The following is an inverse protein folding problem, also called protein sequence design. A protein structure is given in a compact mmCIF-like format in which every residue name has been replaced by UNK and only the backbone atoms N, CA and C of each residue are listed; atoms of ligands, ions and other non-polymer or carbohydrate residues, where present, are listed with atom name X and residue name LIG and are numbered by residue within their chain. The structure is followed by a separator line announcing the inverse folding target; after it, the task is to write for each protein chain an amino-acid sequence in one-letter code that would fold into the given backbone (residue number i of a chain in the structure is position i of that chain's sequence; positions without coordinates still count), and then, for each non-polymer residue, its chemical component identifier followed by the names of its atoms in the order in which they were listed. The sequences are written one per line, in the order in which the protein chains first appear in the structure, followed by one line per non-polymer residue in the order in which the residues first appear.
data_IF_010211462755
#
_entry.id   IF_010211462755
#
_cell.length_a   1.000
_cell.length_b   1.000
_cell.length_c   1.000
_cell.angle_alpha   90.00
_cell.angle_beta   90.00
_cell.angle_gamma   90.00
#
_symmetry.space_group_name_H-M   'P 1'
#
loop_
_entity.id
_entity.type
_entity.pdbx_description
1 polymer ?
#
# COMPACT_ATOMS: atom_id res chain seq x y z
N UNK A 1 -22.33 -9.80 -35.11
CA UNK A 1 -23.91 -9.01 -34.72
C UNK A 1 -25.04 -9.32 -35.14
N UNK A 2 -25.92 -9.36 -33.87
CA UNK A 2 -27.55 -10.17 -33.78
C UNK A 2 -27.87 -8.86 -32.82
N UNK A 3 -29.32 -8.16 -33.21
CA UNK A 3 -29.85 -7.56 -32.84
C UNK A 3 -31.37 -7.51 -32.71
N UNK A 4 -32.42 -6.88 -32.12
CA UNK A 4 -33.67 -6.84 -31.92
C UNK A 4 -34.24 -7.21 -33.33
N UNK A 5 -33.52 -6.25 -34.44
CA UNK A 5 -34.42 -6.49 -35.44
C UNK A 5 -33.64 -6.58 -36.49
N UNK A 6 -32.15 -6.75 -36.45
CA UNK A 6 -31.16 -6.56 -37.58
C UNK A 6 -30.38 -7.59 -37.09
N UNK A 7 -29.71 -8.30 -38.47
CA UNK A 7 -28.69 -9.16 -38.26
C UNK A 7 -27.41 -9.29 -39.24
N UNK A 8 -26.08 -8.58 -38.71
CA UNK A 8 -25.32 -8.80 -40.10
C UNK A 8 -23.99 -9.84 -38.94
N UNK A 9 -23.91 -10.40 -39.92
CA UNK A 9 -22.24 -11.35 -39.85
C UNK A 9 -21.17 -10.96 -41.15
N UNK A 10 -20.14 -10.71 -40.68
CA UNK A 10 -18.94 -10.83 -41.54
C UNK A 10 -18.04 -11.74 -41.62
N UNK A 11 -17.78 -12.78 -42.73
CA UNK A 11 -16.85 -13.60 -43.00
C UNK A 11 -15.92 -13.52 -43.91
N UNK A 12 -14.85 -12.74 -44.12
CA UNK A 12 -13.87 -12.23 -44.71
C UNK A 12 -13.76 -13.70 -45.95
N UNK A 13 -14.11 -13.28 -47.01
CA UNK A 13 -14.22 -11.69 -47.78
C UNK A 13 -15.61 -12.01 -47.99
N UNK A 14 -16.83 -12.12 -47.42
CA UNK A 14 -18.31 -12.60 -47.20
C UNK A 14 -18.88 -11.73 -46.34
N UNK A 15 -20.04 -10.69 -46.38
CA UNK A 15 -20.91 -10.22 -45.72
C UNK A 15 -22.07 -10.28 -46.62
N UNK A 16 -23.03 -10.76 -45.02
CA UNK A 16 -24.38 -10.84 -44.91
C UNK A 16 -25.34 -9.80 -44.17
N UNK A 17 -26.01 -9.18 -44.53
CA UNK A 17 -26.94 -8.14 -43.50
C UNK A 17 -28.32 -8.44 -43.76
N UNK A 18 -28.88 -8.40 -42.85
CA UNK A 18 -30.88 -8.58 -43.21
C UNK A 18 -31.42 -7.65 -42.06
N UNK A 19 -32.98 -7.46 -42.54
CA UNK A 19 -33.70 -6.38 -41.08
C UNK A 19 -34.79 -7.42 -41.51
N UNK A 20 -35.06 -7.66 -40.01
CA UNK A 20 -35.90 -8.63 -39.91
C UNK A 20 -37.35 -7.89 -39.67
N UNK A 21 -38.37 -7.94 -40.28
CA UNK A 21 -40.07 -7.84 -40.21
C UNK A 21 -40.77 -8.00 -38.26
N UNK A 22 -40.26 -8.88 -37.82
CA UNK A 22 -40.52 -8.78 -36.28
C UNK A 22 -39.38 -8.96 -34.92
N UNK A 23 -39.63 -8.31 -34.38
CA UNK A 23 -38.36 -8.64 -33.22
C UNK A 23 -38.25 -9.88 -32.79
N UNK A 24 -36.87 -10.10 -32.34
CA UNK A 24 -35.97 -11.48 -32.15
C UNK A 24 -35.58 -11.12 -30.34
N UNK A 25 -35.68 -12.01 -29.65
CA UNK A 25 -35.16 -12.34 -28.37
C UNK A 25 -33.11 -12.46 -28.69
N UNK A 26 -32.26 -12.05 -28.36
CA UNK A 26 -31.28 -11.89 -29.02
C UNK A 26 -30.72 -12.31 -27.94
N UNK A 27 -30.75 -12.89 -26.60
CA UNK A 27 -29.60 -13.69 -25.92
C UNK A 27 -30.36 -15.03 -25.95
N UNK A 28 -31.27 -15.04 -26.63
CA UNK A 28 -31.49 -16.89 -26.73
C UNK A 28 -31.24 -17.47 -28.01
N UNK A 29 -30.99 -16.42 -29.40
CA UNK A 29 -30.72 -16.51 -30.50
C UNK A 29 -29.39 -16.78 -30.67
N UNK A 30 -28.83 -17.61 -31.64
CA UNK A 30 -27.94 -18.55 -31.18
C UNK A 30 -27.59 -18.47 -33.15
N UNK A 31 -26.21 -18.34 -33.48
CA UNK A 31 -25.65 -18.72 -34.97
C UNK A 31 -24.60 -19.93 -34.95
N UNK A 32 -24.85 -20.92 -35.82
CA UNK A 32 -23.83 -22.35 -35.49
C UNK A 32 -23.44 -22.00 -37.18
N UNK A 33 -21.98 -22.27 -36.99
CA UNK A 33 -21.30 -22.21 -38.59
C UNK A 33 -20.85 -23.70 -38.48
N UNK A 34 -21.48 -23.96 -39.96
CA UNK A 34 -20.83 -25.71 -40.56
C UNK A 34 -20.14 -25.60 -41.56
N UNK A 35 -18.96 -25.48 -41.71
CA UNK A 35 -18.08 -25.41 -43.01
C UNK A 35 -18.91 -24.46 -44.16
N UNK A 36 -19.34 -24.24 -45.11
CA UNK A 36 -19.61 -23.37 -45.85
C UNK A 36 -21.18 -22.44 -45.57
N UNK A 37 -21.99 -23.33 -44.85
CA UNK A 37 -23.15 -22.63 -44.27
C UNK A 37 -23.26 -21.91 -42.85
N UNK A 38 -23.76 -20.53 -42.59
CA UNK A 38 -24.23 -20.18 -42.01
C UNK A 38 -25.62 -20.42 -41.48
N UNK A 39 -26.16 -21.11 -40.44
CA UNK A 39 -27.33 -21.40 -39.41
C UNK A 39 -27.62 -20.53 -38.54
N UNK A 40 -28.79 -19.61 -38.59
CA UNK A 40 -29.07 -19.14 -37.45
C UNK A 40 -30.33 -19.56 -37.30
N UNK A 41 -30.40 -19.79 -35.88
CA UNK A 41 -31.51 -20.06 -34.84
C UNK A 41 -32.07 -18.78 -33.75
N UNK A 42 -33.80 -18.25 -34.18
CA UNK A 42 -34.01 -17.03 -34.10
C UNK A 42 -34.77 -17.30 -33.22
N UNK A 43 -35.04 -16.97 -31.76
CA UNK A 43 -36.24 -16.88 -30.76
C UNK A 43 -37.14 -15.68 -31.65
N UNK A 44 -38.58 -15.81 -31.50
CA UNK A 44 -39.06 -14.79 -32.02
C UNK A 44 -39.56 -14.00 -30.50
N UNK A 45 -39.66 -12.89 -30.16
CA UNK A 45 -39.88 -12.01 -29.34
C UNK A 45 -41.96 -12.19 -28.75
N UNK A 46 -42.20 -12.31 -30.23
CA UNK A 46 -43.72 -12.35 -30.14
C UNK A 46 -44.30 -13.86 -30.72
N UNK A 47 -45.07 -14.47 -30.40
CA UNK A 47 -45.78 -16.02 -30.60
C UNK A 47 -46.25 -15.47 -31.92
N UNK A 48 -46.12 -15.21 -33.05
CA UNK A 48 -47.13 -14.87 -34.30
C UNK A 48 -46.62 -15.87 -35.08
N UNK A 49 -47.13 -16.34 -36.38
CA UNK A 49 -46.68 -17.15 -37.32
C UNK A 49 -46.30 -15.68 -38.73
N UNK A 50 -44.92 -15.67 -38.84
CA UNK A 50 -44.62 -15.20 -39.60
C UNK A 50 -44.70 -15.48 -41.22
N UNK A 51 -45.27 -14.81 -41.78
CA UNK A 51 -45.52 -15.01 -43.41
C UNK A 51 -44.38 -14.28 -44.54
N UNK A 52 -43.43 -13.89 -43.85
CA UNK A 52 -42.04 -13.48 -44.34
C UNK A 52 -41.04 -12.90 -43.43
N UNK A 53 -39.90 -13.76 -43.69
CA UNK A 53 -38.76 -13.15 -42.62
C UNK A 53 -38.23 -11.40 -42.64
N UNK A 54 -37.94 -11.00 -43.75
CA UNK A 54 -37.27 -9.90 -44.33
C UNK A 54 -38.56 -8.84 -44.44
N UNK A 55 -38.16 -7.96 -44.33
CA UNK A 55 -39.13 -6.40 -43.70
C UNK A 55 -38.97 -5.90 -45.57
N UNK A 56 -39.85 -5.51 -45.74
CA UNK A 56 -39.65 -4.44 -47.20
C UNK A 56 -39.16 -3.25 -47.14
N UNK A 57 -38.89 -2.89 -46.08
CA UNK A 57 -38.58 -1.55 -45.92
C UNK A 57 -36.07 -1.35 -46.25
N UNK A 58 -36.04 -2.51 -46.52
CA UNK A 58 -34.67 -3.09 -46.98
C UNK A 58 -34.98 -2.68 -48.31
N UNK A 59 -35.78 -2.09 -48.63
CA UNK A 59 -35.69 -1.61 -50.54
C UNK A 59 -35.68 0.28 -50.22
N UNK A 60 -35.49 0.47 -49.34
CA UNK A 60 -35.97 2.32 -49.01
C UNK A 60 -34.44 2.38 -48.27
N UNK A 61 -33.25 2.91 -49.16
CA UNK A 61 -31.99 3.12 -48.53
C UNK A 61 -31.78 4.21 -47.19
N UNK A 62 -32.63 5.21 -47.35
CA UNK A 62 -32.79 6.04 -45.78
C UNK A 62 -32.98 5.11 -45.20
N UNK A 63 -34.08 4.75 -44.85
CA UNK A 63 -34.54 3.64 -43.32
C UNK A 63 -33.69 2.37 -43.30
N UNK A 64 -33.34 2.23 -44.34
CA UNK A 64 -31.84 1.09 -43.96
C UNK A 64 -30.55 1.58 -43.45
N UNK A 65 -30.63 2.92 -43.84
CA UNK A 65 -28.96 3.16 -42.69
C UNK A 65 -29.78 3.97 -41.34
N UNK A 66 -31.31 3.93 -41.15
CA UNK A 66 -31.96 4.51 -39.95
C UNK A 66 -31.69 3.00 -38.73
N UNK A 67 -32.27 2.17 -39.32
CA UNK A 67 -32.38 0.87 -38.57
C UNK A 67 -31.01 0.65 -38.02
N UNK A 68 -29.91 0.39 -39.09
CA UNK A 68 -28.64 0.20 -39.14
C UNK A 68 -27.95 1.19 -37.91
N UNK A 69 -27.63 2.32 -37.28
CA UNK A 69 -27.67 3.06 -36.67
C UNK A 69 -28.54 2.48 -35.09
N UNK A 70 -29.81 2.60 -35.31
CA UNK A 70 -30.59 1.95 -34.07
C UNK A 70 -29.82 0.84 -33.53
N UNK A 71 -29.52 -0.05 -34.67
CA UNK A 71 -28.86 -1.97 -34.30
C UNK A 71 -27.69 -1.33 -33.25
N UNK A 72 -26.55 -0.66 -34.50
CA UNK A 72 -25.53 -0.39 -33.73
C UNK A 72 -25.69 0.18 -32.53
N UNK A 73 -26.56 1.35 -31.96
CA UNK A 73 -26.41 1.62 -30.42
C UNK A 73 -26.76 0.78 -29.63
N UNK A 74 -28.05 -0.18 -30.35
CA UNK A 74 -28.68 -0.87 -29.30
C UNK A 74 -27.63 -2.22 -28.81
N UNK A 75 -26.83 -2.66 -29.67
CA UNK A 75 -25.66 -3.13 -29.53
C UNK A 75 -24.88 -2.79 -28.37
N UNK A 76 -24.39 -1.34 -28.74
CA UNK A 76 -23.29 -0.85 -28.06
C UNK A 76 -23.78 -0.79 -26.53
N UNK A 77 -25.06 -0.31 -26.22
CA UNK A 77 -25.62 -0.35 -25.09
C UNK A 77 -26.11 -1.50 -23.82
N UNK A 78 -25.92 -2.44 -25.01
CA UNK A 78 -26.33 -4.22 -24.61
C UNK A 78 -24.33 -4.42 -23.90
N UNK A 79 -23.13 -4.32 -24.73
CA UNK A 79 -22.47 -4.49 -24.35
C UNK A 79 -22.01 -3.90 -22.89
N UNK A 80 -22.36 -2.73 -23.24
CA UNK A 80 -21.63 -1.12 -21.70
C UNK A 80 -22.56 -1.94 -20.74
N UNK A 81 -23.93 -2.14 -21.06
CA UNK A 81 -24.92 -3.37 -19.57
C UNK A 81 -24.11 -4.31 -18.92
N UNK A 82 -23.47 -5.83 -20.18
CA UNK A 82 -22.81 -6.26 -19.31
C UNK A 82 -21.44 -6.38 -19.17
N UNK A 83 -21.26 -5.43 -19.60
CA UNK A 83 -19.42 -4.99 -18.39
C UNK A 83 -20.10 -3.93 -17.29
N UNK A 84 -20.88 -3.25 -16.50
CA UNK A 84 -21.83 -3.22 -16.02
C UNK A 84 -21.58 -3.97 -14.95
N UNK A 85 -22.70 -4.43 -15.71
CA UNK A 85 -23.28 -5.84 -14.68
C UNK A 85 -22.16 -6.93 -14.05
N UNK A 86 -20.96 -7.09 -14.76
CA UNK A 86 -19.75 -7.74 -14.80
C UNK A 86 -18.68 -6.74 -13.29
N UNK A 87 -18.78 -5.52 -13.82
CA UNK A 87 -18.29 -4.30 -12.53
C UNK A 87 -18.71 -4.69 -11.20
N UNK A 88 -20.04 -4.77 -11.20
CA UNK A 88 -20.55 -4.64 -10.23
C UNK A 88 -20.60 -6.02 -9.58
N UNK A 89 -20.80 -7.30 -9.97
CA UNK A 89 -20.58 -8.69 -9.56
C UNK A 89 -19.06 -8.15 -8.73
N UNK A 90 -17.84 -7.98 -9.46
CA UNK A 90 -16.48 -7.84 -9.24
C UNK A 90 -16.58 -6.80 -7.90
N UNK A 91 -17.49 -5.66 -7.71
CA UNK A 91 -17.63 -4.64 -6.50
C UNK A 91 -18.14 -5.91 -5.33
N UNK A 92 -19.10 -6.37 -5.78
CA UNK A 92 -19.66 -6.95 -4.56
C UNK A 92 -18.98 -8.47 -3.73
N UNK A 93 -17.96 -8.91 -4.54
CA UNK A 93 -17.00 -9.96 -4.15
C UNK A 93 -15.87 -8.99 -3.29
N UNK A 94 -15.61 -8.01 -4.07
CA UNK A 94 -14.64 -7.51 -3.34
C UNK A 94 -15.30 -6.65 -1.75
N UNK A 95 -16.22 -6.40 -1.77
CA UNK A 95 -17.21 -5.97 -0.77
C UNK A 95 -17.05 -7.40 0.34
N UNK A 96 -18.08 -8.56 -0.30
CA UNK A 96 -17.98 -9.82 1.05
C UNK A 96 -16.65 -10.16 1.31
N UNK A 97 -15.70 -9.92 0.64
CA UNK A 97 -14.16 -10.64 1.15
C UNK A 97 -13.82 -9.34 2.11
N UNK A 98 -14.11 -8.30 2.12
CA UNK A 98 -13.40 -7.19 3.08
C UNK A 98 -14.52 -7.08 4.38
N UNK A 99 -15.64 -7.33 3.94
CA UNK A 99 -16.65 -7.30 5.49
C UNK A 99 -16.03 -8.95 6.07
N UNK A 100 -15.60 -9.83 5.19
CA UNK A 100 -15.06 -11.44 6.36
C UNK A 100 -13.45 -10.75 7.31
N UNK A 101 -12.47 -9.85 6.04
CA UNK A 101 -11.33 -9.00 6.90
C UNK A 101 -11.43 -8.63 7.83
N UNK A 102 -12.64 -7.35 7.83
CA UNK A 102 -13.29 -6.90 8.99
C UNK A 102 -13.90 -7.24 10.07
N UNK A 103 -14.74 -8.55 9.79
CA UNK A 103 -14.60 -9.52 11.16
C UNK A 103 -14.05 -10.11 11.54
N UNK A 104 -12.58 -10.64 11.17
CA UNK A 104 -11.55 -11.23 11.28
C UNK A 104 -10.56 -10.54 12.26
N UNK A 105 -10.55 -9.51 11.82
CA UNK A 105 -9.75 -8.31 12.63
C UNK A 105 -10.60 -7.69 13.36
N UNK A 106 -11.84 -7.97 13.82
CA UNK A 106 -12.65 -7.22 15.18
C UNK A 106 -12.40 -8.36 16.24
N UNK A 107 -12.68 -9.47 15.47
CA UNK A 107 -12.14 -10.99 16.70
C UNK A 107 -10.68 -10.78 17.13
N UNK A 108 -9.86 -10.42 16.44
CA UNK A 108 -8.75 -10.37 17.00
C UNK A 108 -8.12 -9.46 17.56
N UNK A 109 -8.84 -8.38 17.58
CA UNK A 109 -8.63 -7.13 18.45
C UNK A 109 -9.62 -7.48 19.50
N UNK A 110 -10.76 -7.60 19.82
CA UNK A 110 -11.11 -8.56 21.18
C UNK A 110 -10.15 -9.23 21.71
N UNK A 111 -9.61 -10.30 21.24
CA UNK A 111 -9.06 -11.19 21.60
C UNK A 111 -7.61 -10.39 22.45
N UNK A 112 -6.86 -9.44 21.71
CA UNK A 112 -5.79 -9.02 22.10
C UNK A 112 -6.06 -7.82 23.69
N UNK A 113 -7.66 -7.24 23.50
CA UNK A 113 -8.03 -6.49 24.67
C UNK A 113 -8.12 -7.51 26.02
N UNK A 114 -8.79 -9.03 25.79
CA UNK A 114 -8.69 -9.33 27.02
C UNK A 114 -7.70 -10.11 27.33
N UNK A 115 -6.80 -10.51 26.39
CA UNK A 115 -5.35 -10.40 26.62
C UNK A 115 -4.08 -9.60 27.36
N UNK A 116 -4.66 -8.22 27.02
CA UNK A 116 -4.00 -6.97 27.81
C UNK A 116 -4.79 -6.54 29.23
N UNK A 117 -5.88 -7.27 29.25
CA UNK A 117 -6.89 -6.62 30.77
C UNK A 117 -6.63 -7.80 31.35
N UNK A 118 -6.45 -9.46 31.22
CA UNK A 118 -5.94 -10.21 31.64
C UNK A 118 -4.22 -10.31 32.07
N UNK A 119 -3.54 -9.53 31.38
CA UNK A 119 -1.97 -9.59 31.86
C UNK A 119 -2.28 -8.58 33.01
N UNK A 120 -2.69 -7.36 32.68
CA UNK A 120 -2.58 -6.60 33.28
C UNK A 120 -3.12 -6.02 34.51
N UNK A 121 -4.45 -7.12 34.98
CA UNK A 121 -4.97 -7.86 36.80
C UNK A 121 -3.77 -8.24 37.04
N UNK A 122 -2.96 -9.27 36.00
CA UNK A 122 -2.27 -10.08 36.70
C UNK A 122 -1.32 -9.36 37.36
N UNK A 123 -0.10 -8.42 36.39
CA UNK A 123 0.44 -8.14 36.85
C UNK A 123 0.27 -6.89 38.26
N UNK A 124 -0.93 -6.31 38.28
CA UNK A 124 -1.37 -5.60 39.15
C UNK A 124 -1.10 -6.34 40.55
N UNK A 125 -2.08 -7.60 40.53
CA UNK A 125 -1.81 -8.80 41.61
C UNK A 125 -0.48 -8.98 42.34
N UNK A 126 0.60 -9.57 41.24
CA UNK A 126 1.79 -9.50 41.93
C UNK A 126 2.67 -8.46 42.21
N UNK A 127 2.25 -7.24 41.82
CA UNK A 127 2.97 -6.08 42.39
C UNK A 127 2.20 -5.54 44.05
N UNK A 128 0.65 -5.73 44.12
CA UNK A 128 0.16 -5.87 45.43
C UNK A 128 1.02 -6.88 46.27
N UNK A 129 1.06 -8.09 45.95
CA UNK A 129 2.30 -8.95 46.69
C UNK A 129 3.57 -8.75 47.00
N UNK A 130 4.35 -8.04 45.98
CA UNK A 130 5.62 -7.89 46.24
C UNK A 130 5.40 -6.46 47.65
N UNK A 131 4.75 -5.22 47.39
CA UNK A 131 4.23 -4.93 48.00
C UNK A 131 4.13 -5.06 49.86
N UNK A 132 3.00 -6.35 50.17
CA UNK A 132 2.75 -7.04 51.26
C UNK A 132 4.04 -7.59 51.79
N UNK A 133 4.82 -8.32 50.85
CA UNK A 133 6.60 -8.84 51.24
C UNK A 133 7.10 -7.79 51.76
N UNK A 134 7.35 -6.44 51.16
CA UNK A 134 8.20 -5.23 51.55
C UNK A 134 7.81 -4.91 52.58
N UNK A 135 6.15 -4.35 53.24
CA UNK A 135 5.64 -4.36 54.17
C UNK A 135 6.22 -5.32 55.82
N UNK A 136 6.17 -6.60 55.33
CA UNK A 136 5.93 -7.60 56.38
C UNK A 136 7.53 -7.61 57.03
N UNK A 137 8.57 -7.98 55.84
CA UNK A 137 9.53 -7.45 55.97
C UNK A 137 10.28 -6.24 56.83
N UNK A 138 9.84 -4.96 56.33
CA UNK A 138 9.65 -3.81 57.26
C UNK A 138 9.22 -4.19 58.60
N UNK A 139 8.36 -4.04 58.66
CA UNK A 139 7.67 -4.80 60.04
C UNK A 139 8.36 -5.63 60.99
N UNK A 140 9.07 -6.96 60.59
CA UNK A 140 10.05 -7.57 60.93
C UNK A 140 11.64 -6.95 61.50
N UNK A 141 11.76 -6.06 60.61
CA UNK A 141 13.15 -5.39 60.51
C UNK A 141 13.09 -4.44 61.77
N UNK A 142 11.85 -3.77 61.66
CA UNK A 142 11.31 -2.91 62.96
C UNK A 142 11.06 -3.92 64.40
N UNK A 143 10.91 -4.86 64.09
CA UNK A 143 10.77 -5.37 65.24
C UNK A 143 12.08 -5.90 65.70
N UNK A 144 12.94 -6.23 65.12
CA UNK A 144 14.47 -6.52 65.31
C UNK A 144 15.32 -5.32 66.09
N UNK A 145 14.98 -4.21 64.81
CA UNK A 145 15.63 -3.36 65.46
C UNK A 145 15.14 -2.60 67.20
N UNK A 146 13.79 -3.00 67.41
CA UNK A 146 13.29 -2.61 68.80
C UNK A 146 14.17 -3.88 69.91
N UNK A 147 14.18 -5.12 69.63
CA UNK A 147 15.27 -5.52 70.55
C UNK A 147 16.38 -5.22 70.31
N UNK A 148 17.35 -5.34 69.28
CA UNK A 148 18.43 -4.67 69.41
C UNK A 148 18.72 -3.28 70.07
N UNK A 149 17.74 -2.54 70.26
CA UNK A 149 17.69 -1.11 71.20
C UNK A 149 17.41 -1.68 72.52
N UNK A 150 16.56 -2.55 73.07
CA UNK A 150 16.50 -3.18 74.22
C UNK A 150 17.76 -4.02 74.80
N UNK A 151 18.33 -4.68 73.72
CA UNK A 151 19.47 -5.54 74.67
C UNK A 151 20.57 -4.20 74.27
N UNK A 152 21.44 -3.64 73.38
CA UNK A 152 21.78 -2.44 73.89
C UNK A 152 22.00 -1.80 75.35
N UNK A 153 20.64 -0.96 75.67
CA UNK A 153 20.50 -0.50 76.61
C UNK A 153 20.45 -1.22 78.16
N UNK A 154 20.64 -2.63 77.66
CA UNK A 154 20.80 -3.60 78.67
C UNK A 154 22.45 -3.43 79.00
N UNK A 155 23.41 -3.63 77.56
CA UNK A 155 24.64 -3.61 77.51
C UNK A 155 24.67 -1.99 78.22
N UNK A 156 24.28 -1.24 77.39
CA UNK A 156 24.51 0.25 78.38
C UNK A 156 24.66 0.40 79.58
N UNK A 157 23.66 0.04 80.38
CA UNK A 157 23.43 -0.31 81.58
C UNK A 157 24.65 -1.07 82.34
N UNK A 158 25.25 -2.58 81.85
CA UNK A 158 26.24 -2.89 81.85
C UNK A 158 28.03 -2.36 81.83
N UNK A 159 27.56 -1.43 80.65
CA UNK A 159 28.86 -1.26 80.37
C UNK A 159 29.67 0.21 80.54
N UNK A 160 28.80 0.86 81.62
CA UNK A 160 29.00 2.36 82.78
C UNK A 160 30.42 1.40 84.11
N UNK A 161 30.17 0.33 83.86
CA UNK A 161 31.36 -0.67 84.46
C UNK A 161 32.89 -1.01 84.21
N UNK A 162 33.07 -0.96 82.95
CA UNK A 162 34.37 -1.83 82.59
C UNK A 162 34.52 -0.99 81.42
N UNK A 163 35.81 -0.14 81.34
CA UNK A 163 36.76 0.39 80.52
C UNK A 163 37.63 -0.88 79.69
N UNK A 164 38.04 -0.78 78.43
CA UNK A 164 39.29 -1.58 77.53
C UNK A 164 39.03 -1.24 76.38
N UNK A 165 39.55 -0.45 75.83
CA UNK A 165 40.85 -0.08 74.76
C UNK A 165 40.58 -0.77 73.17
N UNK A 166 41.51 -0.51 71.87
CA UNK A 166 40.89 -0.41 70.79
C UNK A 166 42.01 -1.42 70.38
N UNK A 167 41.90 -2.75 70.36
CA UNK A 167 43.29 -3.44 69.86
C UNK A 167 43.18 -4.83 69.16
N UNK A 168 42.00 -5.41 69.54
CA UNK A 168 41.22 -6.21 68.95
C UNK A 168 39.77 -6.75 67.55
N UNK A 169 39.95 -5.80 66.68
CA UNK A 169 39.19 -5.27 65.97
C UNK A 169 39.78 -5.84 64.32
N UNK A 170 40.90 -6.08 64.22
CA UNK A 170 41.71 -6.05 62.45
C UNK A 170 41.36 -7.64 62.43
N UNK A 171 41.36 -8.69 63.20
CA UNK A 171 41.54 -10.42 62.67
C UNK A 171 40.54 -11.45 62.56
N UNK A 172 39.48 -10.36 61.52
CA UNK A 172 38.41 -11.23 60.97
C UNK A 172 38.11 -10.66 59.66
N UNK A 173 38.97 -10.56 59.36
CA UNK A 173 38.52 -10.03 57.80
C UNK A 173 39.04 -10.86 56.38
N UNK A 174 40.20 -12.11 56.62
CA UNK A 174 40.46 -12.82 55.91
C UNK A 174 40.59 -14.08 55.96
N UNK A 175 39.32 -15.00 55.86
CA UNK A 175 39.48 -16.66 55.71
C UNK A 175 37.95 -16.54 54.62
N UNK A 176 37.68 -16.32 53.04
CA UNK A 176 36.64 -16.58 52.35
C UNK A 176 37.60 -17.51 51.46
N UNK A 177 37.53 -18.51 51.37
CA UNK A 177 37.78 -19.61 49.54
C UNK A 177 37.17 -19.49 48.79
N UNK A 178 37.50 -19.28 47.69
CA UNK A 178 36.82 -18.76 46.71
C UNK A 178 35.84 -20.05 46.35
N UNK A 179 34.38 -20.24 46.24
CA UNK A 179 33.39 -20.85 45.58
C UNK A 179 33.71 -21.54 44.43
N UNK A 180 33.98 -22.58 43.74
CA UNK A 180 34.37 -23.08 42.93
C UNK A 180 32.94 -23.30 42.35
N UNK A 181 32.58 -22.62 41.86
CA UNK A 181 31.12 -22.95 40.73
C UNK A 181 31.43 -24.03 39.27
N UNK A 182 30.72 -25.27 39.53
CA UNK A 182 30.72 -25.78 38.37
C UNK A 182 30.50 -25.56 37.08
N UNK A 183 31.29 -25.74 36.15
CA UNK A 183 31.49 -25.21 34.67
C UNK A 183 30.26 -26.21 33.73
N UNK A 184 29.58 -25.17 33.16
CA UNK A 184 28.58 -26.39 32.35
C UNK A 184 28.89 -26.75 31.29
N UNK A 185 28.64 -27.95 30.81
CA UNK A 185 29.77 -28.71 29.13
C UNK A 185 28.34 -28.97 28.61
N UNK A 186 28.71 -28.26 27.27
CA UNK A 186 27.67 -28.30 26.35
C UNK A 186 27.55 -29.65 25.50
N UNK A 187 26.27 -30.35 25.36
CA UNK A 187 26.36 -31.74 24.45
C UNK A 187 25.28 -31.28 23.28
N UNK A 188 25.92 -31.85 21.92
CA UNK A 188 25.04 -31.55 20.86
C UNK A 188 24.12 -33.00 20.92
N UNK A 189 22.75 -32.87 20.80
CA UNK A 189 21.84 -33.31 20.67
C UNK A 189 21.56 -33.11 19.48
N UNK A 190 21.25 -34.33 18.17
CA UNK A 190 20.82 -34.71 17.62
C UNK A 190 19.38 -35.17 16.93
N UNK A 191 18.66 -34.51 16.57
CA UNK A 191 17.28 -33.77 15.95
C UNK A 191 17.01 -34.46 14.80
N UNK A 192 16.23 -35.55 14.75
CA UNK A 192 15.92 -36.05 13.61
C UNK A 192 14.59 -35.45 12.61
N UNK A 193 14.27 -34.89 12.14
CA UNK A 193 13.10 -34.39 11.24
C UNK A 193 12.26 -35.61 10.84
N UNK A 194 11.30 -35.94 10.73
CA UNK A 194 10.25 -36.81 10.06
C UNK A 194 10.28 -36.25 9.22
N UNK A 195 9.87 -36.35 7.50
CA UNK A 195 9.42 -35.75 6.52
C UNK A 195 8.14 -35.70 6.27
N UNK A 196 7.47 -34.38 6.68
CA UNK A 196 5.64 -34.34 6.02
C UNK A 196 5.72 -34.70 4.54
N UNK A 197 4.88 -35.98 4.80
CA UNK A 197 4.19 -36.24 3.40
C UNK A 197 2.51 -35.71 3.74
N UNK A 198 2.31 -35.03 3.00
CA UNK A 198 0.66 -34.42 2.88
C UNK A 198 0.90 -34.15 1.52
N UNK A 199 0.33 -35.13 0.90
CA UNK A 199 0.06 -34.76 -0.58
C UNK A 199 -0.86 -33.62 -0.78
N UNK A 200 -0.86 -32.15 -0.47
CA UNK A 200 -1.33 -30.90 -0.59
C UNK A 200 -1.83 -31.30 -2.38
N UNK A 201 -3.17 -31.32 -2.98
CA UNK A 201 -3.28 -31.03 -4.01
C UNK A 201 -2.73 -29.77 -4.31
N UNK A 202 -1.74 -29.92 -5.53
CA UNK A 202 -1.16 -28.28 -6.26
C UNK A 202 -2.18 -28.12 -6.76
N UNK A 203 -2.46 -26.87 -6.63
CA UNK A 203 -2.87 -25.78 -6.93
C UNK A 203 -2.06 -25.67 -8.07
N UNK A 204 -2.28 -25.72 -9.49
CA UNK A 204 -1.65 -25.05 -10.70
C UNK A 204 -0.33 -23.77 -10.53
N UNK A 205 0.49 -24.62 -10.45
CA UNK A 205 1.72 -23.23 -10.15
C UNK A 205 1.61 -22.13 -10.92
N UNK A 206 0.79 -21.20 -10.59
CA UNK A 206 1.21 -19.78 -10.88
C UNK A 206 3.19 -19.76 -11.10
N UNK A 207 3.92 -19.73 -10.66
CA UNK A 207 5.38 -19.83 -10.76
C UNK A 207 5.62 -19.40 -11.93
N UNK A 208 5.25 -20.10 -13.20
CA UNK A 208 5.97 -19.60 -14.49
C UNK A 208 4.98 -18.34 -15.07
N UNK A 209 4.02 -17.84 -14.78
CA UNK A 209 3.41 -16.60 -14.95
C UNK A 209 3.79 -15.24 -13.59
N UNK A 210 4.14 -15.78 -12.76
CA UNK A 210 4.95 -14.66 -11.82
C UNK A 210 6.43 -15.08 -12.01
N UNK A 211 7.20 -15.69 -12.86
CA UNK A 211 8.49 -15.86 -13.53
C UNK A 211 8.57 -14.52 -15.05
N UNK A 212 7.30 -15.11 -15.94
CA UNK A 212 7.15 -14.19 -16.94
C UNK A 212 6.96 -12.78 -16.01
N UNK A 213 6.37 -12.46 -15.53
CA UNK A 213 5.86 -10.95 -15.55
C UNK A 213 7.47 -10.36 -14.37
N UNK A 214 8.27 -11.25 -13.89
CA UNK A 214 8.84 -10.87 -13.06
C UNK A 214 10.09 -10.49 -14.18
N UNK A 215 9.85 -10.65 -15.19
CA UNK A 215 10.94 -10.94 -16.97
C UNK A 215 10.72 -10.15 -17.41
N UNK A 216 9.27 -9.94 -17.74
CA UNK A 216 8.72 -8.60 -18.31
C UNK A 216 8.87 -7.35 -17.50
N UNK A 217 8.85 -7.27 -16.26
CA UNK A 217 9.39 -5.88 -15.58
C UNK A 217 10.60 -5.57 -15.58
N UNK A 218 11.61 -6.96 -15.71
CA UNK A 218 13.04 -6.59 -15.49
C UNK A 218 13.35 -5.79 -17.08
N UNK A 219 13.04 -6.73 -18.33
CA UNK A 219 13.15 -6.08 -19.39
C UNK A 219 12.72 -4.95 -19.50
N UNK A 220 11.79 -4.42 -19.33
CA UNK A 220 10.80 -2.95 -19.40
C UNK A 220 12.16 -1.97 -18.32
N UNK A 221 12.40 -2.23 -17.29
CA UNK A 221 13.69 -1.49 -16.26
C UNK A 221 14.95 -1.90 -17.29
N UNK A 222 15.70 -2.55 -17.64
CA UNK A 222 16.50 -2.68 -18.90
C UNK A 222 16.49 -1.74 -19.93
N UNK A 223 15.62 -1.57 -20.76
CA UNK A 223 14.99 -1.11 -21.50
C UNK A 223 15.15 0.40 -21.69
N UNK A 224 14.58 0.85 -20.07
CA UNK A 224 14.95 2.45 -19.79
C UNK A 224 16.15 2.79 -19.53
N UNK A 225 16.57 2.05 -18.28
CA UNK A 225 18.37 2.23 -18.22
C UNK A 225 19.34 2.50 -19.40
N UNK A 226 18.69 1.49 -20.29
CA UNK A 226 19.66 1.40 -21.72
C UNK A 226 19.13 3.56 -22.53
N UNK A 227 18.33 3.64 -22.36
CA UNK A 227 17.72 5.00 -22.56
C UNK A 227 18.09 5.95 -21.51
N UNK A 228 18.94 5.68 -20.20
CA UNK A 228 19.42 6.96 -19.39
C UNK A 228 21.16 6.60 -19.63
N UNK A 229 21.66 5.74 -19.87
CA UNK A 229 23.26 5.29 -19.73
C UNK A 229 23.54 4.98 -21.33
N UNK A 230 22.94 4.94 -22.36
CA UNK A 230 23.10 4.11 -23.62
C UNK A 230 23.61 3.19 -24.17
N UNK A 231 24.45 2.81 -25.04
CA UNK A 231 24.93 1.26 -25.11
C UNK A 231 26.08 0.72 -24.69
N UNK A 232 26.82 2.26 -23.94
CA UNK A 232 28.09 1.93 -23.32
C UNK A 232 28.32 1.23 -21.95
N UNK A 233 29.01 0.99 -21.77
CA UNK A 233 29.56 0.06 -20.37
C UNK A 233 29.83 1.78 -19.50
N UNK A 234 29.24 1.50 -18.19
CA UNK A 234 29.43 2.95 -16.86
C UNK A 234 29.92 2.92 -17.24
N UNK A 235 30.61 4.93 -18.06
CA UNK A 235 31.69 5.60 -17.75
C UNK A 235 31.74 5.84 -16.54
N UNK A 236 32.99 6.18 -15.87
CA UNK A 236 33.31 6.17 -13.78
C UNK A 236 32.79 7.72 -13.89
N UNK A 237 32.12 8.68 -14.41
CA UNK A 237 31.41 9.97 -14.67
C UNK A 237 29.63 9.90 -14.91
N UNK A 238 29.01 8.21 -15.03
CA UNK A 238 27.64 7.98 -14.80
C UNK A 238 27.57 7.29 -13.45
N UNK A 239 28.43 7.13 -12.80
CA UNK A 239 28.16 6.97 -11.83
C UNK A 239 27.99 8.05 -10.19
N UNK A 240 28.26 9.24 -10.96
CA UNK A 240 28.10 10.50 -9.84
C UNK A 240 26.84 10.61 -10.02
N UNK A 241 26.07 10.48 -8.80
CA UNK A 241 24.92 10.42 -8.60
C UNK A 241 24.04 12.12 -8.56
N UNK A 242 25.19 13.61 -9.04
CA UNK A 242 24.51 14.13 -9.68
C UNK A 242 24.53 14.63 -11.12
N UNK A 243 25.44 13.69 -11.54
CA UNK A 243 24.89 13.26 -13.33
C UNK A 243 23.62 12.91 -13.60
N UNK A 244 23.75 11.57 -13.15
CA UNK A 244 22.21 10.76 -12.68
C UNK A 244 20.98 11.92 -12.45
N UNK A 245 21.10 12.60 -11.60
CA UNK A 245 20.40 14.15 -11.37
C UNK A 245 20.11 14.65 -12.34
N UNK A 246 21.03 15.19 -13.26
CA UNK A 246 20.95 15.75 -14.20
C UNK A 246 20.77 15.27 -15.74
N UNK A 247 21.06 14.25 -15.88
CA UNK A 247 20.28 13.23 -16.85
C UNK A 247 18.66 13.25 -16.61
N UNK A 248 18.15 13.12 -15.50
CA UNK A 248 16.81 12.98 -15.20
C UNK A 248 16.21 14.60 -15.17
N UNK A 249 17.24 15.03 -15.16
CA UNK A 249 16.13 16.61 -15.50
C UNK A 249 15.93 17.00 -17.16
N UNK A 250 17.05 16.41 -17.80
CA UNK A 250 17.45 16.47 -19.14
C UNK A 250 16.09 15.49 -19.96
N UNK A 251 15.84 14.69 -19.15
CA UNK A 251 14.78 13.66 -19.84
C UNK A 251 13.45 14.19 -19.21
N UNK A 252 13.50 14.47 -18.26
CA UNK A 252 11.91 15.34 -17.93
C UNK A 252 11.44 16.37 -18.62
N UNK A 253 12.55 17.40 -19.24
CA UNK A 253 12.44 18.09 -20.18
C UNK A 253 11.89 17.06 -21.21
N UNK A 254 12.68 16.53 -21.94
CA UNK A 254 12.31 15.82 -23.46
C UNK A 254 10.61 15.25 -22.79
N UNK A 255 9.89 15.24 -22.15
CA UNK A 255 8.88 14.33 -21.66
C UNK A 255 8.98 13.06 -21.34
N UNK A 256 10.05 12.44 -21.39
CA UNK A 256 10.08 11.14 -21.18
C UNK A 256 10.48 11.09 -19.98
N UNK A 257 9.42 10.85 -18.78
CA UNK A 257 8.80 10.79 -17.46
C UNK A 257 9.39 9.43 -17.11
N UNK A 258 9.22 8.69 -17.70
CA UNK A 258 9.31 7.21 -17.35
C UNK A 258 10.75 7.16 -17.41
N UNK A 259 11.49 7.04 -17.90
CA UNK A 259 12.90 7.29 -18.23
C UNK A 259 13.95 8.00 -16.91
N UNK A 260 13.01 9.24 -17.07
CA UNK A 260 13.88 10.14 -16.03
C UNK A 260 13.09 9.27 -14.32
N UNK A 261 12.15 9.00 -14.43
CA UNK A 261 12.55 8.01 -12.78
C UNK A 261 13.22 7.05 -12.46
N UNK A 262 13.97 6.56 -13.74
CA UNK A 262 15.09 5.30 -13.48
C UNK A 262 16.25 6.07 -13.82
N UNK A 263 16.33 7.21 -14.14
CA UNK A 263 17.27 8.39 -13.99
C UNK A 263 17.74 8.80 -12.58
N UNK A 264 16.65 9.33 -12.25
CA UNK A 264 16.85 9.67 -10.42
C UNK A 264 16.36 8.17 -9.27
N UNK A 265 15.63 7.38 -9.99
CA UNK A 265 16.09 6.10 -9.22
C UNK A 265 17.68 5.25 -9.02
N UNK A 266 18.01 5.44 -9.89
CA UNK A 266 19.73 5.41 -9.83
C UNK A 266 20.08 6.32 -9.11
N UNK A 267 20.29 7.81 -9.23
CA UNK A 267 20.59 8.70 -8.31
C UNK A 267 20.55 8.33 -6.68
N UNK A 268 19.33 7.80 -6.33
CA UNK A 268 19.05 7.61 -4.96
C UNK A 268 19.80 6.11 -4.67
N UNK A 269 20.00 5.72 -5.42
CA UNK A 269 20.71 4.32 -5.03
C UNK A 269 21.62 4.39 -4.76
N UNK A 270 22.33 4.92 -5.45
CA UNK A 270 23.96 5.61 -4.99
C UNK A 270 24.20 6.59 -4.14
N UNK A 271 22.70 7.85 -3.99
CA UNK A 271 23.08 8.55 -2.96
C UNK A 271 21.73 8.63 -2.46
N UNK A 272 21.42 7.85 -1.10
CA UNK A 272 20.00 7.81 -0.42
C UNK A 272 19.52 9.47 0.22
N UNK A 273 20.67 10.03 0.23
CA UNK A 273 20.52 11.80 1.01
C UNK A 273 20.23 12.80 0.42
N UNK A 274 19.82 12.13 -1.25
CA UNK A 274 19.59 13.41 -2.35
C UNK A 274 18.14 13.90 -2.31
N UNK A 275 17.61 14.65 -1.52
CA UNK A 275 16.47 15.13 -1.32
C UNK A 275 15.85 15.61 -2.52
N UNK A 276 17.08 16.05 -3.03
CA UNK A 276 16.64 17.03 -4.74
C UNK A 276 15.86 15.74 -5.98
N UNK A 277 17.06 14.60 -5.66
CA UNK A 277 16.25 13.19 -6.34
C UNK A 277 15.15 13.14 -6.84
N UNK A 278 14.53 12.81 -4.82
CA UNK A 278 12.87 12.19 -4.45
C UNK A 278 12.58 13.67 -4.90
N UNK A 279 12.43 15.27 -4.64
CA UNK A 279 11.74 15.39 -5.28
C UNK A 279 11.64 15.62 -6.86
N UNK A 280 12.14 15.36 -7.42
CA UNK A 280 12.31 15.62 -8.88
C UNK A 280 11.70 13.88 -9.54
N UNK A 281 11.92 12.96 -8.38
CA UNK A 281 11.20 11.46 -9.32
C UNK A 281 9.35 11.65 -9.20
N UNK A 282 8.99 12.81 -7.66
CA UNK A 282 8.13 12.99 -6.89
C UNK A 282 7.19 13.70 -8.53
N UNK A 283 7.67 14.50 -9.00
CA UNK A 283 7.35 15.47 -10.19
C UNK A 283 7.21 14.70 -11.40
N UNK A 284 7.81 13.61 -11.75
CA UNK A 284 7.85 12.60 -12.96
C UNK A 284 6.13 11.94 -12.62
N UNK A 285 6.23 11.27 -11.02
CA UNK A 285 5.27 10.09 -10.69
C UNK A 285 3.97 11.14 -11.01
N UNK A 286 3.47 12.44 -10.58
CA UNK A 286 2.75 13.57 -10.94
C UNK A 286 2.37 13.42 -12.63
N UNK A 287 3.35 13.45 -13.41
CA UNK A 287 3.41 13.28 -14.72
C UNK A 287 2.91 12.09 -15.22
N UNK A 288 3.29 11.28 -14.87
CA UNK A 288 2.38 9.60 -15.03
C UNK A 288 1.31 9.23 -14.30
N UNK A 289 0.63 9.79 -13.51
CA UNK A 289 -0.52 9.89 -12.45
C UNK A 289 -0.20 8.49 -11.26
N UNK A 290 0.83 8.81 -11.00
CA UNK A 290 1.57 7.99 -9.66
C UNK A 290 1.28 8.73 -8.64
N UNK A 291 0.08 8.86 -8.54
CA UNK A 291 -0.40 10.06 -7.16
C UNK A 291 0.21 9.62 -5.87
N UNK A 292 -0.13 8.12 -5.27
CA UNK A 292 0.76 7.69 -4.47
C UNK A 292 2.17 7.71 -4.36
N UNK A 293 2.78 7.14 -5.42
CA UNK A 293 4.15 7.64 -5.25
C UNK A 293 4.89 8.68 -5.05
N UNK A 294 4.10 9.39 -6.29
CA UNK A 294 4.29 11.09 -5.33
C UNK A 294 4.17 11.60 -4.18
N UNK A 295 3.56 11.05 -3.60
CA UNK A 295 3.19 11.34 -2.19
C UNK A 295 4.10 11.05 -1.13
N UNK A 296 4.53 10.01 -1.15
CA UNK A 296 5.99 9.20 -0.73
C UNK A 296 7.19 9.64 -0.64
N UNK A 297 7.01 9.97 -2.18
CA UNK A 297 8.75 10.54 -2.74
C UNK A 297 8.97 12.23 -2.56
N UNK A 298 7.57 12.81 -2.43
CA UNK A 298 7.91 14.21 -1.61
C UNK A 298 7.53 14.08 -0.12
N UNK A 299 7.22 13.13 0.50
CA UNK A 299 7.35 13.31 2.09
C UNK A 299 8.94 12.61 2.27
N UNK A 300 9.44 11.79 1.97
CA UNK A 300 11.08 11.29 1.86
C UNK A 300 11.85 12.51 1.79
N UNK A 301 11.54 13.42 0.21
CA UNK A 301 12.38 14.39 0.14
C UNK A 301 12.02 15.57 1.32
N UNK A 302 10.89 15.92 1.83
CA UNK A 302 10.79 16.83 3.41
C UNK A 302 11.51 16.03 4.46
N UNK A 303 11.67 14.87 4.78
CA UNK A 303 12.66 14.12 5.97
C UNK A 303 13.86 14.18 5.88
N UNK A 304 14.24 14.36 4.80
CA UNK A 304 15.87 14.71 4.38
C UNK A 304 16.16 15.92 4.69
N UNK A 305 15.06 16.93 4.15
CA UNK A 305 15.18 18.20 4.36
C UNK A 305 15.26 18.55 5.90
N UNK A 306 15.58 18.36 6.80
CA UNK A 306 15.52 18.60 8.33
C UNK A 306 17.28 17.84 8.74
N UNK A 307 18.01 19.28 9.26
CA UNK A 307 17.32 20.97 9.61
C UNK A 307 16.79 21.65 8.96
N UNK A 308 15.88 22.33 9.00
CA UNK A 308 15.53 23.31 7.87
C UNK A 308 16.71 24.07 7.70
N UNK A 309 17.39 24.48 6.53
CA UNK A 309 18.26 25.23 5.99
C UNK A 309 18.41 26.46 4.69
N UNK A 310 18.60 27.53 4.58
CA UNK A 310 17.98 28.25 3.35
C UNK A 310 18.65 27.66 2.58
N UNK A 311 19.88 26.91 2.35
CA UNK A 311 20.18 25.69 1.41
C UNK A 311 18.82 24.82 0.50
N UNK A 312 18.22 24.05 1.41
CA UNK A 312 17.41 23.27 0.98
C UNK A 312 15.87 24.26 1.07
N UNK A 313 16.03 25.13 1.10
CA UNK A 313 14.54 25.82 1.15
C UNK A 313 13.73 25.94 -0.20
N UNK A 314 14.62 25.61 -1.11
CA UNK A 314 13.70 25.40 -2.66
C UNK A 314 13.17 24.22 -2.87
N UNK A 315 14.30 22.99 -2.15
CA UNK A 315 13.49 21.50 -2.22
C UNK A 315 12.92 21.07 -1.35
N UNK A 316 12.46 22.15 -0.02
CA UNK A 316 11.04 22.07 1.07
C UNK A 316 10.02 23.09 0.14
N UNK A 317 10.44 23.61 -0.66
CA UNK A 317 8.59 24.35 -0.60
C UNK A 317 8.34 23.55 -2.02
N UNK A 318 9.23 23.28 -3.65
CA UNK A 318 8.79 22.06 -4.34
C UNK A 318 8.34 21.04 -3.72
N UNK A 319 8.52 20.15 -2.66
CA UNK A 319 8.30 18.91 -2.36
C UNK A 319 6.80 19.40 -1.56
N UNK A 320 6.66 20.22 -0.62
CA UNK A 320 5.22 20.53 -0.34
C UNK A 320 4.31 21.02 -1.51
N UNK A 321 4.85 21.66 -2.59
CA UNK A 321 3.87 21.82 -3.58
C UNK A 321 3.60 20.46 -4.68
N UNK A 322 4.02 19.84 -4.21
CA UNK A 322 4.43 18.69 -5.33
C UNK A 322 3.39 17.45 -4.28
N UNK A 323 3.59 17.71 -3.11
CA UNK A 323 2.63 16.69 -2.19
C UNK A 323 1.24 17.02 -2.46
N UNK A 324 1.31 18.40 -2.46
CA UNK A 324 -0.01 19.15 -2.47
C UNK A 324 -0.93 19.12 -3.31
N UNK A 325 -0.06 18.79 -4.83
CA UNK A 325 -0.87 19.05 -5.88
C UNK A 325 -0.98 17.10 -6.11
N UNK A 326 -0.87 15.99 -5.57
CA UNK A 326 -0.82 14.64 -5.27
C UNK A 326 -1.99 14.98 -4.52
N UNK A 327 -2.17 14.93 -3.46
CA UNK A 327 -3.49 14.53 -2.37
C UNK A 327 -4.58 15.86 -3.76
N UNK A 328 -4.55 17.30 -4.32
CA UNK A 328 -5.34 17.38 -4.99
C UNK A 328 -6.19 16.62 -6.21
N UNK A 329 -5.00 15.66 -6.59
CA UNK A 329 -5.31 14.22 -7.98
C UNK A 329 -5.99 13.37 -7.14
N UNK A 330 -5.61 13.41 -5.96
CA UNK A 330 -6.37 12.10 -5.31
C UNK A 330 -7.86 12.92 -4.82
N UNK A 331 -8.11 14.07 -5.35
CA UNK A 331 -9.27 14.56 -4.38
C UNK A 331 -9.29 15.22 -3.05
N UNK A 332 -8.21 14.88 -2.36
CA UNK A 332 -8.03 15.62 -1.05
C UNK A 332 -7.82 16.79 -0.99
N UNK A 333 -8.74 17.60 -1.30
CA UNK A 333 -8.09 18.90 -1.22
C UNK A 333 -8.44 19.67 -0.01
N UNK A 334 -8.48 19.44 1.00
CA UNK A 334 -7.99 20.01 2.55
C UNK A 334 -7.00 19.71 2.83
N UNK A 335 -6.51 18.83 2.67
CA UNK A 335 -4.98 17.97 2.62
C UNK A 335 -3.97 18.63 1.55
N UNK A 336 -4.57 18.68 0.38
CA UNK A 336 -3.46 19.78 -0.20
C UNK A 336 -3.64 21.29 0.20
N UNK A 337 -4.70 21.43 0.64
CA UNK A 337 -4.43 23.21 0.87
C UNK A 337 -4.15 23.35 2.35
N UNK A 338 -3.21 22.96 3.11
CA UNK A 338 -2.79 22.67 4.24
C UNK A 338 -1.22 22.40 3.61
N UNK A 339 -0.94 21.87 2.83
CA UNK A 339 0.31 21.77 2.14
C UNK A 339 0.69 22.78 1.24
N UNK A 340 -0.38 23.29 0.54
CA UNK A 340 0.22 24.81 -0.23
C UNK A 340 0.19 25.83 0.58
N UNK A 341 -0.48 25.83 2.01
CA UNK A 341 -0.60 26.68 2.81
C UNK A 341 1.06 26.92 3.57
N UNK A 342 1.78 25.32 3.89
CA UNK A 342 2.90 25.17 4.18
C UNK A 342 4.03 26.10 2.86
N UNK A 343 3.77 25.48 1.96
CA UNK A 343 4.76 25.74 0.71
C UNK A 343 5.02 27.36 0.16
N UNK A 344 3.47 27.95 0.55
CA UNK A 344 3.46 29.53 0.76
C UNK A 344 4.10 30.29 1.76
N UNK A 345 4.10 29.78 3.28
CA UNK A 345 4.61 30.58 4.48
C UNK A 345 5.90 30.36 4.20
N UNK A 346 6.71 28.99 3.56
CA UNK A 346 8.11 29.33 3.00
C UNK A 346 8.40 29.95 2.15
N UNK A 347 7.88 30.15 0.86
CA UNK A 347 8.08 31.23 -0.29
C UNK A 347 6.74 32.27 -0.62
N UNK A 348 6.12 33.18 0.08
CA UNK A 348 5.35 34.06 -0.04
C UNK A 348 5.47 34.55 -1.47
N UNK A 349 6.53 34.37 -2.02
CA UNK A 349 6.68 35.46 -3.47
C UNK A 349 6.53 34.24 -4.52
N UNK A 350 6.05 33.08 -4.83
CA UNK A 350 5.22 32.40 -6.03
C UNK A 350 4.34 32.63 -6.00
N UNK A 351 3.94 33.11 -7.15
CA UNK A 351 2.53 33.30 -7.68
C UNK A 351 1.64 31.98 -7.89
N UNK A 352 2.11 30.93 -8.36
CA UNK A 352 1.84 29.66 -9.02
C UNK A 352 1.20 29.28 -7.63
N UNK A 353 2.03 28.93 -7.05
CA UNK A 353 1.16 28.55 -5.08
C UNK A 353 0.50 29.30 -4.95
N UNK A 354 0.05 30.41 -4.92
CA UNK A 354 -1.05 31.53 -4.37
C UNK A 354 -2.40 31.28 -5.42
N UNK A 355 -1.64 31.18 -6.62
CA UNK A 355 -3.29 30.69 -7.91
C UNK A 355 -4.13 29.74 -7.17
N UNK A 356 -2.85 28.30 -7.47
CA UNK A 356 -3.54 27.21 -7.16
C UNK A 356 -3.99 26.94 -5.19
N UNK A 357 -3.66 27.89 -4.31
CA UNK A 357 -4.32 28.03 -3.02
C UNK A 357 -5.80 28.87 -3.38
N UNK A 358 -5.71 29.26 -3.79
CA UNK A 358 -7.08 30.42 -4.21
C UNK A 358 -8.31 29.65 -4.87
N UNK A 359 -7.74 28.87 -5.69
CA UNK A 359 -8.72 27.99 -7.05
C UNK A 359 -8.99 26.96 -5.89
N UNK A 360 -8.14 26.04 -4.66
CA UNK A 360 -8.65 25.04 -4.08
C UNK A 360 -10.08 25.62 -3.39
N UNK A 361 -9.21 26.87 -2.28
CA UNK A 361 -10.65 27.24 -1.51
C UNK A 361 -11.37 27.89 -2.10
N UNK A 362 -11.76 28.03 -3.66
CA UNK A 362 -12.89 28.55 -4.39
C UNK A 362 -13.44 27.40 -5.05
N UNK A 363 -13.09 26.48 -5.38
CA UNK A 363 -13.54 24.53 -5.01
C UNK A 363 -14.08 24.34 -3.92
N UNK A 364 -13.68 24.60 -2.69
CA UNK A 364 -13.88 24.44 -1.51
C UNK A 364 -15.52 24.75 -1.14
N UNK A 365 -15.18 26.31 -0.95
CA UNK A 365 -16.66 27.14 -1.06
C UNK A 365 -17.68 26.78 -1.78
N UNK A 366 -17.59 26.67 -3.33
CA UNK A 366 -18.38 26.07 -3.93
C UNK A 366 -19.15 24.38 -3.39
N UNK A 367 -18.45 23.46 -2.90
CA UNK A 367 -18.67 22.27 -2.03
C UNK A 367 -19.23 22.49 -1.20
N UNK A 368 -19.36 23.62 -0.48
CA UNK A 368 -19.54 23.59 0.75
C UNK A 368 -21.10 24.36 0.89
N UNK A 369 -21.55 25.44 0.24
CA UNK A 369 -22.46 26.00 -0.47
C UNK A 369 -23.78 24.89 -1.47
N UNK A 370 -23.17 24.00 -1.72
CA UNK A 370 -24.13 23.29 -2.74
C UNK A 370 -24.77 21.83 -1.54
#
# INVERSE_FOLDING_TARGET
MITSRFIKMVIKPYMFECILLNPILVDESRVELSGSQARFVLKKAEAQIWGRLLSEEMKDKHKLIQLRNEAIIEHQEREKAKQEAKLQEIRKGEKDSLNKVMKLEADERERIESEKKFAGEKAVEELVKIHQQEQEEKAQLDQKIIEARQLANEITEQRIMITKSPEERIALSLNEKPIELPVRTSTNITVNFTPRIFPTPERESVKQEEEEWLNKQAEHRRAMLKKVVGDQEMSDKELDPQWLRNKGDTLFRAGDFEAAVEAYSRAIEINPKMHSAFSNRAACHLQLRNFFKALEDSSTALDLCVPAVPQNLRSRVRAHARRAAAFCNLKMFKEGLIEYRAAHQLDPSDSSIEADMRNIEKYLNQLAAA
#
